data_IF_809566490505
#
_entry.id   IF_809566490505
#
_cell.length_a   1.000
_cell.length_b   1.000
_cell.length_c   1.000
_cell.angle_alpha   90.00
_cell.angle_beta   90.00
_cell.angle_gamma   90.00
#
_symmetry.space_group_name_H-M   'P 1'
#
loop_
_entity.id
_entity.type
_entity.pdbx_description
1 polymer ?
#
# COMPACT_ATOMS: atom_id res chain seq x y z
N UNK A 1 8.09 16.85 -8.82
CA UNK A 1 6.84 16.75 -9.15
C UNK A 1 5.81 17.64 -9.23
N UNK A 2 4.99 17.18 -9.84
CA UNK A 2 4.07 18.63 -10.11
C UNK A 2 2.77 18.51 -8.36
N UNK A 3 2.72 19.76 -7.80
CA UNK A 3 1.99 20.14 -6.29
C UNK A 3 0.61 19.10 -6.53
N UNK A 4 -0.25 19.09 -7.97
CA UNK A 4 -1.17 18.27 -7.85
C UNK A 4 -1.17 16.81 -7.45
N UNK A 5 -0.08 16.00 -7.66
CA UNK A 5 0.03 14.54 -7.51
C UNK A 5 -0.12 14.32 -5.78
N UNK A 6 0.76 15.50 -5.59
CA UNK A 6 0.78 15.10 -4.02
C UNK A 6 -0.02 15.22 -3.26
N UNK A 7 -1.18 16.09 -3.81
CA UNK A 7 -2.30 16.66 -2.98
C UNK A 7 -3.17 14.94 -3.19
N UNK A 8 -3.34 14.25 -4.29
CA UNK A 8 -3.83 13.59 -4.87
C UNK A 8 -3.99 11.95 -3.32
N UNK A 9 -2.84 12.46 -2.89
CA UNK A 9 -2.29 10.86 -1.94
C UNK A 9 -2.60 11.54 -0.30
N UNK A 10 -2.91 12.49 -0.67
CA UNK A 10 -2.88 13.44 0.92
C UNK A 10 -1.52 13.23 2.20
N UNK A 11 -0.54 13.62 0.86
CA UNK A 11 0.91 13.12 1.41
C UNK A 11 1.47 14.60 2.56
N UNK A 12 1.61 13.94 3.87
CA UNK A 12 1.44 14.82 5.03
C UNK A 12 3.43 15.59 4.39
N UNK A 13 3.11 16.97 5.29
CA UNK A 13 4.14 17.64 5.74
C UNK A 13 6.05 16.52 5.83
N UNK A 14 6.63 16.55 4.99
CA UNK A 14 7.76 15.57 5.62
C UNK A 14 7.93 14.42 5.02
N UNK A 15 6.80 13.89 4.31
CA UNK A 15 6.63 12.16 3.97
C UNK A 15 7.57 11.99 2.64
N UNK A 16 8.49 11.00 2.30
CA UNK A 16 9.32 10.48 1.60
C UNK A 16 9.10 9.59 1.04
N UNK A 17 8.71 9.59 -0.28
CA UNK A 17 8.04 8.37 -1.16
C UNK A 17 9.16 7.90 -1.83
N UNK A 18 9.11 6.62 -1.14
CA UNK A 18 10.12 5.27 -1.48
C UNK A 18 9.60 4.57 -2.60
N UNK A 19 8.31 4.57 -3.16
CA UNK A 19 8.45 4.11 -4.58
C UNK A 19 6.74 4.70 -4.62
N UNK A 20 6.54 4.08 -6.47
CA UNK A 20 5.46 4.50 -6.53
C UNK A 20 4.91 3.72 -8.02
N UNK A 21 4.08 3.32 -8.39
CA UNK A 21 3.68 2.90 -9.56
C UNK A 21 1.91 2.38 -9.66
N UNK A 22 1.62 1.75 -10.46
CA UNK A 22 0.17 1.65 -11.09
C UNK A 22 -0.67 -0.15 -9.85
N UNK A 23 -1.05 -0.30 -9.42
CA UNK A 23 -1.87 -1.48 -8.71
C UNK A 23 -3.34 -1.11 -9.17
N UNK A 24 -3.78 -2.68 -9.34
CA UNK A 24 -5.14 -3.02 -8.70
C UNK A 24 -5.67 -3.74 -7.71
N UNK A 25 -6.47 -2.73 -7.04
CA UNK A 25 -7.25 -3.22 -5.57
C UNK A 25 -8.07 -3.94 -6.10
N UNK A 26 -8.08 -5.68 -5.26
CA UNK A 26 -8.99 -6.53 -5.19
C UNK A 26 -10.00 -6.39 -4.12
N UNK A 27 -10.95 -6.33 -3.85
CA UNK A 27 -11.61 -6.18 -2.79
C UNK A 27 -11.75 -8.35 -1.85
N UNK A 28 -11.83 -8.23 -1.21
CA UNK A 28 -11.45 -9.95 -0.66
C UNK A 28 -12.49 -10.45 -0.90
N UNK A 29 -12.36 -11.62 -1.62
CA UNK A 29 -13.34 -12.59 -2.28
C UNK A 29 -13.56 -12.60 -3.72
N UNK A 30 -13.13 -11.53 -4.71
CA UNK A 30 -13.33 -11.44 -6.02
C UNK A 30 -12.41 -11.27 -7.00
N UNK A 31 -11.81 -12.07 -8.33
CA UNK A 31 -10.92 -11.16 -9.18
C UNK A 31 -11.85 -10.63 -10.61
N UNK A 32 -13.07 -10.65 -10.28
CA UNK A 32 -14.19 -9.57 -10.73
C UNK A 32 -14.33 -8.50 -10.97
N UNK A 33 -13.65 -7.70 -10.03
CA UNK A 33 -14.07 -6.18 -9.11
C UNK A 33 -12.35 -5.61 -8.99
N UNK A 34 -11.58 -5.66 -10.03
CA UNK A 34 -10.67 -5.09 -9.33
C UNK A 34 -10.49 -3.58 -9.98
N UNK A 35 -10.18 -2.35 -9.07
CA UNK A 35 -10.11 -1.32 -9.95
C UNK A 35 -8.07 -0.53 -9.68
N UNK A 36 -8.44 -0.31 -10.89
CA UNK A 36 -6.88 0.02 -11.07
C UNK A 36 -6.58 1.56 -10.60
N UNK A 37 -5.63 1.69 -9.97
CA UNK A 37 -5.13 2.65 -9.42
C UNK A 37 -3.56 3.02 -9.04
N UNK A 38 -3.02 4.33 -8.54
CA UNK A 38 -2.02 4.62 -8.60
C UNK A 38 -1.22 4.11 -6.87
N UNK A 39 0.01 3.36 -6.67
CA UNK A 39 0.13 3.13 -5.52
C UNK A 39 1.49 3.99 -4.94
N UNK A 40 1.38 4.53 -4.00
CA UNK A 40 2.83 5.35 -2.85
C UNK A 40 3.28 4.26 -2.07
N UNK A 41 4.00 4.12 -1.80
CA UNK A 41 4.75 3.66 -0.76
C UNK A 41 5.96 5.02 0.07
N UNK A 42 5.44 5.50 1.03
CA UNK A 42 6.16 6.53 2.09
C UNK A 42 7.14 5.79 2.98
N UNK A 43 8.06 6.69 3.82
CA UNK A 43 8.23 6.27 5.16
C UNK A 43 6.93 5.89 6.30
N UNK A 44 5.92 6.23 5.90
CA UNK A 44 5.39 6.41 6.92
C UNK A 44 3.75 5.60 6.62
N UNK A 45 3.74 5.80 5.37
CA UNK A 45 2.37 4.92 4.53
C UNK A 45 2.35 4.23 3.71
N UNK A 46 1.56 3.20 3.38
CA UNK A 46 1.51 3.03 1.81
C UNK A 46 -0.17 3.40 1.74
N UNK A 47 -0.30 4.15 -0.15
CA UNK A 47 -1.05 4.49 -0.13
C UNK A 47 -2.10 3.95 -1.45
N UNK A 48 -2.63 3.81 -1.80
CA UNK A 48 -4.01 3.72 -3.34
C UNK A 48 -5.02 4.53 -3.06
N UNK A 49 -4.85 4.94 -4.70
CA UNK A 49 -5.71 6.06 -5.20
C UNK A 49 -6.51 5.79 -6.31
N UNK A 50 -7.80 5.30 -6.32
CA UNK A 50 -8.38 5.07 -7.59
C UNK A 50 -9.22 6.06 -8.53
N UNK A 51 -10.26 6.51 -9.21
CA UNK A 51 -11.04 7.31 -9.68
C UNK A 51 -12.06 6.02 -10.15
N UNK A 52 -13.08 5.97 -10.23
CA UNK A 52 -13.81 4.60 -10.44
C UNK A 52 -14.60 5.40 -11.61
N UNK A 53 -14.98 4.86 -13.16
CA UNK A 53 -15.67 5.51 -14.29
C UNK A 53 -16.70 6.27 -13.66
N UNK A 54 -17.56 5.88 -12.55
CA UNK A 54 -18.55 6.56 -12.31
C UNK A 54 -18.14 8.04 -11.23
N UNK A 55 -17.11 8.28 -11.29
CA UNK A 55 -16.34 9.65 -11.14
C UNK A 55 -16.57 9.90 -9.00
N UNK A 56 -16.38 8.28 -8.64
CA UNK A 56 -16.08 8.12 -7.22
C UNK A 56 -14.42 7.78 -6.93
N UNK A 57 -14.26 8.38 -6.04
CA UNK A 57 -12.77 8.33 -5.53
C UNK A 57 -12.74 7.36 -4.48
N UNK A 58 -11.95 6.28 -5.01
CA UNK A 58 -11.50 5.44 -3.73
C UNK A 58 -10.08 5.33 -3.20
N UNK A 59 -10.00 4.92 -2.15
CA UNK A 59 -8.43 5.44 -1.53
C UNK A 59 -8.19 4.40 -0.47
N UNK A 60 -7.45 4.16 -0.45
CA UNK A 60 -6.70 2.82 0.69
C UNK A 60 -5.16 3.79 1.35
N UNK A 61 -5.28 4.05 2.55
CA UNK A 61 -4.08 4.80 3.44
C UNK A 61 -3.76 3.84 4.47
N UNK A 62 -2.61 2.98 4.41
CA UNK A 62 -2.52 1.78 5.67
C UNK A 62 -1.35 2.87 6.53
N UNK A 63 -1.39 3.01 7.80
CA UNK A 63 0.13 3.31 8.69
C UNK A 63 0.67 1.63 8.27
N UNK A 64 2.40 2.30 8.26
CA UNK A 64 3.35 0.94 7.63
C UNK A 64 3.43 0.24 9.13
N UNK A 65 3.20 1.33 10.18
CA UNK A 65 2.96 0.99 12.06
C UNK A 65 1.94 0.04 11.96
N UNK A 66 0.99 -0.68 11.80
CA UNK A 66 -0.25 -1.63 11.50
C UNK A 66 -0.22 -2.50 10.48
N UNK A 67 0.91 -2.35 9.57
CA UNK A 67 0.95 -3.86 9.33
C UNK A 67 1.88 -4.33 9.85
N UNK A 68 1.43 -5.77 9.94
CA UNK A 68 1.85 -7.02 10.63
C UNK A 68 1.96 -8.16 9.45
N UNK A 69 1.98 -7.70 8.56
CA UNK A 69 1.67 -9.12 7.29
C UNK A 69 2.06 -8.33 6.05
N UNK A 70 3.47 -9.05 4.96
CA UNK A 70 3.45 -8.88 3.91
C UNK A 70 3.78 -10.03 3.08
N UNK A 71 2.28 -10.40 1.72
CA UNK A 71 2.75 -11.20 1.67
C UNK A 71 2.15 -11.50 0.21
N UNK A 72 3.34 -12.43 -0.94
CA UNK A 72 2.81 -12.48 -2.29
C UNK A 72 1.66 -13.39 -2.47
N UNK A 73 0.57 -13.54 -3.10
CA UNK A 73 -0.47 -14.38 -3.44
C UNK A 73 -0.95 -14.24 -4.82
N UNK A 74 -1.34 -15.54 -4.92
CA UNK A 74 -1.64 -15.75 -6.72
C UNK A 74 -0.64 -16.65 -7.20
N UNK A 75 -1.55 -17.41 -8.38
CA UNK A 75 -0.73 -18.24 -8.85
C UNK A 75 0.53 -18.25 -9.84
N UNK A 76 1.54 -18.74 -9.68
CA UNK A 76 2.78 -18.64 -10.46
C UNK A 76 2.33 -18.54 -11.98
N UNK A 77 2.89 -17.11 -12.54
CA UNK A 77 2.60 -16.62 -13.80
C UNK A 77 1.69 -15.79 -13.70
N UNK A 78 0.20 -15.90 -13.44
CA UNK A 78 -0.76 -14.92 -14.36
C UNK A 78 -1.23 -13.99 -13.12
N UNK A 79 -0.91 -13.81 -11.85
CA UNK A 79 -1.60 -12.87 -10.69
C UNK A 79 -0.81 -13.03 -9.82
N UNK A 80 -0.07 -11.68 -9.71
CA UNK A 80 0.80 -11.83 -8.55
C UNK A 80 0.71 -10.47 -7.65
N UNK A 81 -0.36 -10.92 -6.77
CA UNK A 81 -1.00 -9.73 -5.37
C UNK A 81 0.29 -10.11 -4.64
N UNK A 82 0.22 -8.62 -4.53
CA UNK A 82 0.89 -8.38 -2.87
C UNK A 82 -0.43 -8.18 -1.75
N UNK A 83 -0.34 -9.04 -0.90
CA UNK A 83 -1.33 -8.96 0.32
C UNK A 83 -0.45 -7.99 1.78
N UNK A 84 -1.39 -7.27 2.07
CA UNK A 84 -1.30 -6.72 3.16
C UNK A 84 -2.09 -6.57 4.33
N UNK A 85 -2.10 -7.53 5.28
CA UNK A 85 -2.67 -7.57 6.57
C UNK A 85 -2.17 -6.47 7.56
N UNK A 86 -3.39 -6.25 8.12
CA UNK A 86 -3.38 -5.26 9.28
C UNK A 86 -4.38 -5.71 10.61
N UNK A 87 -4.63 -4.85 11.64
CA UNK A 87 -5.70 -4.82 12.49
C UNK A 87 -7.23 -4.82 11.75
N UNK A 88 -7.19 -4.00 11.28
CA UNK A 88 -8.59 -3.63 9.92
C UNK A 88 -9.14 -4.69 9.34
N UNK A 89 -7.87 -5.62 8.68
CA UNK A 89 -8.48 -6.70 7.50
C UNK A 89 -6.86 -6.97 6.79
N UNK A 90 -7.78 -7.48 5.23
CA UNK A 90 -6.15 -7.62 4.13
C UNK A 90 -6.53 -7.11 3.28
N UNK A 91 -5.71 -6.42 2.83
CA UNK A 91 -5.71 -5.73 1.72
C UNK A 91 -4.99 -6.22 0.48
N UNK A 92 -5.51 -6.43 -0.84
CA UNK A 92 -4.96 -6.89 -1.88
C UNK A 92 -4.86 -6.57 -2.98
N UNK A 93 -3.62 -6.35 -3.87
CA UNK A 93 -3.56 -5.54 -4.78
C UNK A 93 -2.35 -6.05 -5.68
N UNK A 94 -3.04 -6.23 -7.06
CA UNK A 94 -2.35 -6.62 -8.41
C UNK A 94 -1.66 -5.94 -8.56
N UNK A 95 0.12 -6.34 -9.11
CA UNK A 95 0.85 -5.25 -9.55
C UNK A 95 2.20 -5.79 -10.38
N UNK A 96 2.36 -5.65 -11.19
CA UNK A 96 3.25 -5.68 -12.56
C UNK A 96 4.59 -6.03 -11.53
N UNK A 97 5.37 -7.18 -11.57
CA UNK A 97 6.76 -7.37 -10.61
C UNK A 97 6.26 -7.05 -9.23
N UNK A 98 5.26 -7.40 -8.82
CA UNK A 98 4.80 -7.84 -7.52
C UNK A 98 6.07 -7.97 -6.49
N UNK A 99 7.17 -8.60 -6.92
CA UNK A 99 8.77 -9.15 -6.30
C UNK A 99 9.21 -7.40 -5.48
N UNK A 100 8.74 -7.03 -6.49
CA UNK A 100 9.78 -4.99 -6.54
C UNK A 100 8.41 -4.51 -5.13
N UNK A 101 7.37 -4.71 -5.16
CA UNK A 101 6.50 -4.27 -3.79
C UNK A 101 6.47 -4.88 -2.82
N UNK A 102 6.39 -6.07 -2.74
CA UNK A 102 6.27 -6.57 -1.19
C UNK A 102 7.93 -6.66 -0.71
N UNK A 103 8.72 -6.63 -1.26
CA UNK A 103 10.25 -6.31 -0.16
C UNK A 103 10.22 -4.71 0.21
N UNK A 104 10.22 -4.06 -0.37
CA UNK A 104 10.11 -2.54 0.26
C UNK A 104 9.09 -2.34 1.12
N UNK A 105 7.88 -2.65 0.87
CA UNK A 105 6.84 -2.59 1.59
C UNK A 105 6.47 -3.22 3.17
N UNK A 106 7.34 -4.48 2.94
CA UNK A 106 7.86 -5.42 4.02
C UNK A 106 8.84 -4.48 4.97
N UNK A 107 9.68 -4.41 4.09
CA UNK A 107 11.09 -3.42 4.76
C UNK A 107 10.66 -2.02 5.61
N UNK A 108 9.27 -1.96 5.08
CA UNK A 108 9.17 -0.35 5.23
C UNK A 108 8.16 -0.22 7.08
N UNK A 109 7.43 -1.29 6.38
CA UNK A 109 6.44 -2.02 7.95
C UNK A 109 7.67 -2.15 8.95
N UNK A 110 8.66 -3.34 8.78
CA UNK A 110 9.61 -3.74 9.80
C UNK A 110 10.00 -2.10 10.80
N UNK A 111 10.49 -1.40 10.00
CA UNK A 111 11.50 -0.44 10.16
C UNK A 111 10.22 0.79 11.10
N UNK A 112 8.90 0.75 10.53
CA UNK A 112 8.18 1.50 11.45
C UNK A 112 7.79 1.29 12.75
N UNK A 113 7.81 -0.51 12.86
CA UNK A 113 6.78 -0.96 13.95
C UNK A 113 8.35 -1.24 14.89
N UNK A 114 9.26 -1.30 14.41
CA UNK A 114 10.90 -1.12 15.68
C UNK A 114 10.84 0.59 15.98
N UNK A 115 10.62 1.08 15.08
CA UNK A 115 10.61 2.80 15.44
C UNK A 115 9.17 3.15 16.84
N UNK A 116 8.43 2.58 16.49
CA UNK A 116 7.14 2.65 17.10
C UNK A 116 7.45 1.77 19.01
N UNK A 117 8.07 0.74 18.64
CA UNK A 117 8.52 -0.19 19.79
C UNK A 117 9.04 0.72 20.64
N UNK A 118 9.95 1.08 20.27
CA UNK A 118 11.69 2.38 21.21
C UNK A 118 10.81 3.51 21.27
N UNK A 119 9.83 4.10 21.14
CA UNK A 119 9.39 5.10 21.60
C UNK A 119 8.07 4.81 22.78
N UNK A 120 7.52 3.31 23.22
CA UNK A 120 6.58 2.71 23.90
C UNK A 120 7.66 2.12 24.97
N UNK A 121 9.02 1.52 25.14
CA UNK A 121 10.13 1.57 26.10
C UNK A 121 10.82 2.92 26.64
N UNK A 122 10.51 3.77 26.38
CA UNK A 122 11.01 5.09 26.69
C UNK A 122 10.53 5.91 27.34
N UNK A 123 9.31 5.48 27.97
CA UNK A 123 8.36 6.37 28.59
C UNK A 123 8.05 5.41 30.17
#
# INVERSE_FOLDING_TARGET
>A
MSKSKRARFHLKSGETILKKGMMDYCAAGGYAHAVQGDAVLTDTRFHFYAQLTTGEIYTVEIPLSEIYGVEKIGVPFFTRSLCIATDRGNYRFNAFFVGRWCKPVRAAAERARAAKAEHTDGK
#
